data_IF_248438166556
#
_entry.id   IF_248438166556
#
_cell.length_a   1.000
_cell.length_b   1.000
_cell.length_c   1.000
_cell.angle_alpha   90.00
_cell.angle_beta   90.00
_cell.angle_gamma   90.00
#
_symmetry.space_group_name_H-M   'P 1'
#
loop_
_entity.id
_entity.type
_entity.pdbx_description
1 polymer ?
#
# COMPACT_ATOMS: atom_id res chain seq x y z
N UNK A 1 53.76 -73.72 21.04
CA UNK A 1 52.32 -73.87 20.89
C UNK A 1 52.10 -72.01 19.90
N UNK A 2 52.28 -72.61 18.69
CA UNK A 2 52.14 -71.25 17.64
C UNK A 2 51.03 -70.45 17.83
N UNK A 3 51.05 -69.23 18.71
CA UNK A 3 50.24 -68.16 18.81
C UNK A 3 49.12 -67.96 17.09
N UNK A 4 47.84 -68.07 17.41
CA UNK A 4 47.26 -67.56 16.15
C UNK A 4 47.40 -66.07 16.11
N UNK A 5 48.23 -65.93 14.56
CA UNK A 5 47.95 -64.39 14.01
C UNK A 5 46.79 -63.93 14.34
N UNK A 6 45.64 -63.19 14.86
CA UNK A 6 44.30 -62.25 14.49
C UNK A 6 44.64 -61.20 14.08
N UNK A 7 44.24 -61.21 12.73
CA UNK A 7 44.10 -59.59 11.57
C UNK A 7 43.10 -58.87 12.35
N UNK A 8 43.81 -57.75 13.25
CA UNK A 8 42.95 -56.91 13.80
C UNK A 8 42.23 -56.12 12.61
N UNK A 9 41.58 -56.02 12.49
CA UNK A 9 41.17 -54.11 11.84
C UNK A 9 41.35 -53.17 12.46
N UNK A 10 42.28 -52.52 11.89
CA UNK A 10 43.05 -51.08 12.17
C UNK A 10 42.84 -49.89 11.41
N UNK A 11 42.37 -48.75 12.18
CA UNK A 11 42.72 -47.32 11.25
C UNK A 11 43.76 -47.82 10.35
N UNK A 12 43.46 -46.57 9.66
CA UNK A 12 44.69 -46.33 7.95
C UNK A 12 45.78 -46.12 8.93
N UNK A 13 47.20 -46.21 8.78
CA UNK A 13 48.18 -45.54 9.05
C UNK A 13 48.48 -44.27 8.75
N UNK A 14 48.31 -43.11 9.51
CA UNK A 14 47.37 -41.66 9.16
C UNK A 14 46.17 -41.33 9.70
N UNK A 15 45.51 -41.55 9.87
CA UNK A 15 43.97 -41.84 10.58
C UNK A 15 42.95 -41.71 9.56
N UNK A 16 42.18 -41.18 9.83
CA UNK A 16 40.66 -40.94 9.30
C UNK A 16 40.75 -38.95 9.14
N UNK A 17 40.46 -38.57 8.26
CA UNK A 17 40.44 -37.14 7.28
C UNK A 17 39.64 -36.68 8.51
N UNK A 18 39.59 -34.99 8.81
CA UNK A 18 38.91 -34.65 9.84
C UNK A 18 37.50 -34.38 8.89
N UNK A 19 36.33 -34.74 10.18
CA UNK A 19 35.41 -34.54 9.79
C UNK A 19 34.47 -33.33 10.49
N UNK A 20 33.99 -32.81 9.93
CA UNK A 20 33.05 -31.61 9.81
C UNK A 20 31.92 -31.74 10.51
N UNK A 21 32.16 -31.34 12.08
CA UNK A 21 30.82 -31.79 13.03
C UNK A 21 30.52 -30.74 13.47
N UNK A 22 30.83 -29.90 13.38
CA UNK A 22 29.95 -28.36 13.27
C UNK A 22 28.74 -27.93 12.02
N UNK A 23 27.80 -27.38 12.61
CA UNK A 23 26.89 -26.88 11.33
C UNK A 23 27.33 -25.54 10.52
N UNK A 24 27.01 -26.21 9.07
CA UNK A 24 27.57 -25.21 8.63
C UNK A 24 26.59 -24.35 8.07
N UNK A 25 25.70 -23.46 8.57
CA UNK A 25 24.95 -21.94 8.49
C UNK A 25 25.38 -21.22 7.85
N UNK A 26 24.84 -21.21 6.14
CA UNK A 26 25.24 -19.99 5.80
C UNK A 26 24.13 -18.50 5.93
N UNK A 27 25.48 -17.44 6.59
CA UNK A 27 24.88 -16.12 7.06
C UNK A 27 24.54 -15.33 5.32
N UNK A 28 23.23 -15.57 5.05
CA UNK A 28 22.63 -14.92 3.88
C UNK A 28 21.65 -14.11 4.61
N UNK A 29 21.30 -12.90 3.53
CA UNK A 29 20.88 -11.47 4.29
C UNK A 29 22.01 -10.56 3.94
N UNK A 30 20.84 -9.27 4.08
CA UNK A 30 21.22 -7.92 4.36
C UNK A 30 21.84 -7.62 5.69
N UNK A 31 22.72 -6.72 6.40
CA UNK A 31 22.91 -6.08 7.65
C UNK A 31 21.62 -5.48 7.89
N UNK A 32 21.44 -5.60 9.60
CA UNK A 32 20.40 -5.03 9.72
C UNK A 32 20.11 -3.25 9.67
N UNK A 33 21.50 -2.59 9.79
CA UNK A 33 21.67 -1.30 9.48
C UNK A 33 20.88 -1.05 7.68
N UNK A 34 21.55 -2.12 7.22
CA UNK A 34 21.47 -1.79 5.61
C UNK A 34 19.79 -1.86 5.54
N UNK A 35 19.06 -2.89 6.12
CA UNK A 35 17.51 -2.90 5.89
C UNK A 35 16.96 -1.90 6.55
N UNK A 36 17.30 -1.12 7.96
CA UNK A 36 16.70 -0.13 8.09
C UNK A 36 16.78 0.93 6.73
N UNK A 37 17.91 1.43 6.09
CA UNK A 37 18.65 2.25 5.44
C UNK A 37 17.71 2.31 4.08
N UNK A 38 17.45 1.06 3.46
CA UNK A 38 16.34 0.42 2.57
C UNK A 38 15.16 1.38 3.04
N UNK A 39 14.86 0.46 4.41
CA UNK A 39 13.72 1.03 4.75
C UNK A 39 13.14 2.62 4.62
N UNK A 40 13.56 3.12 5.47
CA UNK A 40 13.97 4.68 5.07
C UNK A 40 13.76 5.62 3.94
N UNK A 41 14.93 5.00 2.61
CA UNK A 41 14.78 5.13 1.84
C UNK A 41 13.62 5.42 0.69
N UNK A 42 12.82 3.94 0.88
CA UNK A 42 11.75 3.54 0.64
C UNK A 42 10.71 4.90 1.24
N UNK A 43 10.69 4.47 2.32
CA UNK A 43 9.62 5.79 2.81
C UNK A 43 9.98 7.31 2.49
N UNK A 44 10.86 8.02 2.19
CA UNK A 44 11.41 9.12 1.94
C UNK A 44 10.74 9.54 0.56
N UNK A 45 10.97 8.40 0.17
CA UNK A 45 10.72 8.63 -1.48
C UNK A 45 9.19 8.21 -1.59
N UNK A 46 8.89 7.62 -1.48
CA UNK A 46 7.46 7.41 -0.89
C UNK A 46 6.09 8.92 -0.67
N UNK A 47 7.09 9.26 0.44
CA UNK A 47 6.24 10.47 0.83
C UNK A 47 6.30 11.56 -0.26
N UNK A 48 8.29 11.63 -0.98
CA UNK A 48 7.97 13.18 -1.09
C UNK A 48 7.14 12.99 -2.93
N UNK A 49 6.58 11.68 -3.07
CA UNK A 49 6.12 11.34 -4.22
C UNK A 49 4.59 11.47 -4.08
N UNK A 50 4.00 11.26 -2.50
CA UNK A 50 2.59 11.52 -2.17
C UNK A 50 2.66 13.26 -2.25
N UNK A 51 3.58 14.17 -1.64
CA UNK A 51 3.31 15.36 -1.51
C UNK A 51 2.98 16.25 -2.87
N UNK A 52 3.93 15.57 -3.91
CA UNK A 52 3.62 15.89 -5.25
C UNK A 52 2.54 15.32 -6.09
N UNK A 53 2.02 14.49 -5.87
CA UNK A 53 0.44 14.14 -6.12
C UNK A 53 -0.47 14.94 -5.76
N UNK A 54 -0.44 15.05 -3.80
CA UNK A 54 -1.62 16.11 -3.40
C UNK A 54 -1.96 17.07 -3.73
N UNK A 55 -0.58 18.06 -4.06
CA UNK A 55 -0.57 19.35 -4.44
C UNK A 55 -1.18 19.31 -6.09
N UNK A 56 -1.10 18.12 -6.89
CA UNK A 56 -1.96 18.33 -8.37
C UNK A 56 -3.34 17.82 -7.78
N UNK A 57 -3.38 16.66 -7.33
CA UNK A 57 -5.11 16.65 -6.49
C UNK A 57 -6.20 18.11 -6.06
N UNK A 58 -4.99 18.70 -5.29
CA UNK A 58 -5.80 20.00 -5.23
C UNK A 58 -5.95 20.73 -6.20
N UNK A 59 -4.96 20.89 -7.41
CA UNK A 59 -5.53 21.77 -8.46
C UNK A 59 -6.93 21.16 -9.24
N UNK A 60 -6.80 19.87 -9.48
CA UNK A 60 -8.09 19.36 -10.15
C UNK A 60 -9.26 19.62 -8.99
N UNK A 61 -8.99 19.54 -7.88
CA UNK A 61 -10.45 19.54 -7.20
C UNK A 61 -10.65 21.57 -7.18
N UNK A 62 -9.66 22.24 -7.22
CA UNK A 62 -10.22 23.46 -7.36
C UNK A 62 -11.36 23.63 -9.03
N UNK A 63 -10.12 23.14 -9.93
CA UNK A 63 -11.30 23.10 -11.54
C UNK A 63 -12.14 22.66 -11.34
N UNK A 64 -12.56 21.55 -10.45
CA UNK A 64 -13.75 20.95 -10.12
C UNK A 64 -15.23 21.87 -9.01
N UNK A 65 -14.52 22.30 -8.57
CA UNK A 65 -14.99 23.36 -7.79
C UNK A 65 -15.37 24.98 -8.85
N UNK A 66 -14.44 25.28 -9.21
CA UNK A 66 -14.79 26.71 -9.92
C UNK A 66 -15.89 26.19 -11.19
N UNK A 67 -15.76 25.04 -11.48
CA UNK A 67 -16.63 24.55 -13.22
C UNK A 67 -17.91 24.62 -12.25
N UNK A 68 -18.17 24.08 -10.88
CA UNK A 68 -19.37 23.92 -10.61
C UNK A 68 -20.05 25.38 -10.09
N UNK A 69 -18.95 26.01 -9.12
CA UNK A 69 -19.46 27.59 -9.17
C UNK A 69 -20.18 28.16 -10.37
N UNK A 70 -19.84 27.98 -11.29
CA UNK A 70 -19.83 28.42 -12.55
C UNK A 70 -21.02 27.94 -13.08
N UNK A 71 -21.87 26.46 -12.74
CA UNK A 71 -22.93 26.01 -13.18
C UNK A 71 -23.84 26.63 -11.92
N UNK A 72 -23.91 26.82 -10.84
CA UNK A 72 -24.48 26.96 -9.98
C UNK A 72 -25.53 27.70 -9.84
N UNK A 73 -25.33 28.95 -10.78
CA UNK A 73 -26.70 29.89 -10.86
C UNK A 73 -27.67 29.19 -12.09
N UNK A 74 -27.05 28.63 -12.97
CA UNK A 74 -28.32 27.85 -13.77
C UNK A 74 -28.77 26.44 -13.11
N UNK A 75 -28.42 25.83 -12.48
CA UNK A 75 -28.53 24.70 -11.65
C UNK A 75 -30.00 25.41 -10.70
N UNK A 76 -29.39 26.05 -9.90
CA UNK A 76 -30.66 27.25 -8.73
C UNK A 76 -31.98 27.10 -9.61
N UNK A 77 -31.60 28.01 -10.77
CA UNK A 77 -32.61 28.48 -11.50
C UNK A 77 -33.77 27.31 -12.09
N UNK A 78 -33.14 26.37 -12.23
CA UNK A 78 -33.82 25.30 -12.89
C UNK A 78 -34.28 24.56 -11.63
N UNK A 79 -33.89 24.50 -10.63
CA UNK A 79 -34.70 24.10 -9.06
C UNK A 79 -35.38 24.47 -8.42
N UNK A 80 -35.80 25.88 -8.66
CA UNK A 80 -36.57 27.09 -8.20
C UNK A 80 -37.51 27.26 -9.16
N UNK A 81 -37.54 27.14 -10.36
CA UNK A 81 -38.51 26.95 -11.54
C UNK A 81 -39.21 25.38 -10.71
N UNK A 82 -38.53 24.35 -10.99
CA UNK A 82 -39.25 23.02 -10.33
C UNK A 82 -40.13 22.59 -9.41
N UNK A 83 -39.97 23.56 -8.15
CA UNK A 83 -40.52 23.50 -6.84
C UNK A 83 -41.33 24.49 -7.03
N UNK A 84 -41.43 25.92 -7.90
CA UNK A 84 -42.36 26.66 -7.44
C UNK A 84 -43.85 25.57 -8.95
N UNK A 85 -43.64 24.96 -10.26
CA UNK A 85 -43.96 24.47 -10.83
C UNK A 85 -45.31 23.25 -9.79
N UNK A 86 -44.18 22.41 -8.89
CA UNK A 86 -44.60 21.48 -7.71
C UNK A 86 -45.35 22.38 -6.96
N UNK A 87 -45.50 23.60 -6.40
CA UNK A 87 -46.04 23.87 -5.07
C UNK A 87 -47.73 24.58 -6.15
N UNK A 88 -47.28 25.37 -7.00
CA UNK A 88 -48.68 25.33 -8.05
C UNK A 88 -49.30 24.76 -8.15
N UNK A 89 -48.73 23.32 -8.69
CA UNK A 89 -49.72 22.42 -9.08
C UNK A 89 -50.09 21.23 -7.60
N UNK A 90 -49.23 21.62 -6.56
CA UNK A 90 -50.29 21.06 -5.58
C UNK A 90 -50.95 22.15 -4.56
N UNK A 91 -51.21 23.32 -5.09
CA UNK A 91 -52.21 24.12 -4.45
C UNK A 91 -53.26 23.84 -5.33
N UNK A 92 -53.02 23.94 -6.72
CA UNK A 92 -54.11 23.45 -7.48
C UNK A 92 -54.69 22.29 -7.20
N UNK A 93 -54.11 21.27 -7.00
CA UNK A 93 -54.85 19.62 -6.34
C UNK A 93 -55.90 19.71 -5.34
N UNK A 94 -55.14 20.53 -4.26
CA UNK A 94 -55.40 21.24 -3.00
C UNK A 94 -56.73 22.56 -2.76
N UNK A 95 -56.84 22.93 -4.07
CA UNK A 95 -57.95 23.65 -3.93
C UNK A 95 -57.80 25.12 -3.37
N UNK A 96 -56.51 25.47 -2.95
CA UNK A 96 -56.02 26.19 -2.14
C UNK A 96 -55.89 27.81 -2.81
N UNK A 97 -56.40 28.78 -2.25
CA UNK A 97 -55.96 30.17 -3.62
C UNK A 97 -54.55 30.27 -3.53
N UNK A 98 -54.18 30.88 -4.69
CA UNK A 98 -53.07 31.03 -5.13
C UNK A 98 -52.35 32.28 -4.45
N UNK A 99 -53.00 33.29 -3.33
CA UNK A 99 -53.04 34.86 -3.38
C UNK A 99 -52.37 34.39 -1.45
#
# INVERSE_FOLDING_TARGET
MAASKVKQDMPPPGGYGPVDYKRNLPRRGLSGYSMFALGIGVMAFGYWKIFKWNRERRRFQIEDFETRVALLPLFQAESDRSIQLKNYRLKWLLGKSVF
#
